data_IF_571382021401
#
_entry.id   IF_571382021401
#
_cell.length_a   1.000
_cell.length_b   1.000
_cell.length_c   1.000
_cell.angle_alpha   90.00
_cell.angle_beta   90.00
_cell.angle_gamma   90.00
#
_symmetry.space_group_name_H-M   'P 1'
#
loop_
_entity.id
_entity.type
_entity.pdbx_description
1 polymer ?
#
# COMPACT_ATOMS: atom_id res chain seq x y z
N UNK A 1 -7.82 1.69 24.37
CA UNK A 1 -6.69 1.44 22.88
C UNK A 1 -7.57 1.09 22.02
N UNK A 2 -7.58 1.02 20.65
CA UNK A 2 -8.32 0.69 19.28
C UNK A 2 -7.43 -0.01 18.16
N UNK A 3 -7.92 -1.04 17.70
CA UNK A 3 -7.21 -1.42 16.25
C UNK A 3 -7.28 -0.51 15.40
N UNK A 4 -8.02 0.62 15.30
CA UNK A 4 -8.19 1.96 14.27
C UNK A 4 -7.22 2.86 14.61
N UNK A 5 -6.28 2.37 15.32
CA UNK A 5 -4.87 3.12 15.69
C UNK A 5 -3.81 2.41 15.01
N UNK A 6 -3.68 1.38 14.00
CA UNK A 6 -3.01 0.38 13.49
C UNK A 6 -3.00 1.46 11.79
N UNK A 7 -1.65 1.72 11.65
CA UNK A 7 -0.97 2.58 10.74
C UNK A 7 -0.68 1.60 9.21
N UNK A 8 -1.30 1.52 8.34
CA UNK A 8 -0.95 0.93 6.77
C UNK A 8 0.54 0.67 7.04
N UNK A 9 1.33 1.68 7.03
CA UNK A 9 2.50 2.19 6.61
C UNK A 9 3.56 1.31 7.89
N UNK A 10 2.94 1.34 9.29
CA UNK A 10 4.00 0.24 10.07
C UNK A 10 3.53 -1.15 9.96
N UNK A 11 2.65 -1.13 9.05
CA UNK A 11 2.42 -2.88 8.85
C UNK A 11 3.05 -3.23 7.99
N UNK A 12 3.54 -2.67 6.85
CA UNK A 12 4.94 -2.69 5.68
C UNK A 12 5.83 -2.74 6.11
N UNK A 13 5.56 -1.59 7.30
CA UNK A 13 7.16 -1.36 7.98
C UNK A 13 7.97 -2.83 8.66
N UNK A 14 6.99 -3.50 9.26
CA UNK A 14 6.90 -4.71 10.00
C UNK A 14 7.11 -5.84 8.48
N UNK A 15 6.82 -6.12 7.81
CA UNK A 15 7.05 -6.98 7.00
C UNK A 15 8.72 -6.33 6.08
N UNK A 16 8.91 -5.24 5.84
CA UNK A 16 10.06 -4.92 5.62
C UNK A 16 11.26 -5.23 7.11
N UNK A 17 11.51 -5.65 7.96
CA UNK A 17 11.72 -6.16 8.68
C UNK A 17 12.06 -7.65 8.97
N UNK A 18 11.30 -8.27 8.18
CA UNK A 18 11.31 -9.71 8.00
C UNK A 18 10.36 -10.61 8.78
N UNK A 19 9.37 -10.07 9.07
CA UNK A 19 7.79 -10.49 9.45
C UNK A 19 7.34 -11.74 8.50
N UNK A 20 6.75 -12.73 9.15
CA UNK A 20 6.06 -13.46 7.81
C UNK A 20 5.01 -13.60 7.76
N UNK A 21 4.06 -12.73 8.92
CA UNK A 21 2.80 -12.54 9.28
C UNK A 21 2.50 -11.48 10.27
N UNK A 22 1.27 -10.63 10.08
CA UNK A 22 0.60 -9.68 10.84
C UNK A 22 -0.72 -10.50 10.81
N UNK A 23 -1.00 -10.49 11.98
CA UNK A 23 -2.48 -10.77 12.79
C UNK A 23 -3.33 -9.50 13.27
N UNK A 24 -3.95 -9.00 12.75
CA UNK A 24 -5.13 -8.04 13.65
C UNK A 24 -6.09 -8.38 14.12
N UNK A 25 -6.18 -8.02 15.53
CA UNK A 25 -7.83 -8.79 16.06
C UNK A 25 -8.22 -7.88 16.61
N UNK A 26 -9.23 -7.13 15.77
CA UNK A 26 -10.81 -6.52 16.92
C UNK A 26 -11.94 -6.93 17.55
N UNK A 27 -12.53 -5.67 17.98
CA UNK A 27 -13.83 -5.93 18.01
C UNK A 27 -14.44 -6.44 16.92
N UNK A 28 -15.88 -6.88 17.35
CA UNK A 28 -17.20 -7.04 16.21
C UNK A 28 -17.53 -5.95 15.91
N UNK A 29 -18.13 -5.95 14.39
CA UNK A 29 -18.41 -4.43 13.90
C UNK A 29 -19.98 -4.56 14.83
N UNK A 30 -20.30 -3.24 15.48
CA UNK A 30 -21.29 -2.46 16.19
C UNK A 30 -20.81 -2.53 17.40
N UNK A 31 -19.78 -3.78 18.14
CA UNK A 31 -19.44 -3.53 19.47
C UNK A 31 -18.01 -3.02 20.06
N UNK A 32 -17.55 -2.00 18.85
CA UNK A 32 -16.62 -0.89 18.76
C UNK A 32 -16.93 -0.01 20.18
N UNK A 33 -16.04 -0.18 20.78
CA UNK A 33 -15.87 1.25 21.90
C UNK A 33 -15.54 1.89 21.87
N UNK A 34 -14.93 2.64 20.32
CA UNK A 34 -14.58 3.67 19.64
C UNK A 34 -15.22 4.08 18.65
N UNK A 35 -16.46 3.29 18.45
CA UNK A 35 -17.58 3.27 17.65
C UNK A 35 -17.21 3.13 15.95
N UNK A 36 -16.02 3.34 15.53
CA UNK A 36 -16.29 3.40 14.03
C UNK A 36 -14.85 2.73 13.94
N UNK A 37 -13.75 2.61 14.75
CA UNK A 37 -12.52 2.39 15.07
C UNK A 37 -11.83 1.09 14.29
N UNK A 38 -12.96 -0.06 14.53
CA UNK A 38 -12.62 -1.02 13.66
C UNK A 38 -12.90 -1.33 12.42
N UNK A 39 -14.23 -0.38 11.86
CA UNK A 39 -14.52 -0.58 10.36
C UNK A 39 -13.37 0.02 10.01
N UNK A 40 -12.49 1.33 9.98
CA UNK A 40 -11.69 2.12 10.11
C UNK A 40 -10.41 0.55 9.98
N UNK A 41 -10.15 0.23 10.91
CA UNK A 41 -9.21 -0.92 11.06
C UNK A 41 -8.99 -1.89 9.81
N UNK A 42 -10.24 -2.26 9.18
CA UNK A 42 -10.94 -3.24 8.61
C UNK A 42 -10.54 -2.81 6.90
N UNK A 43 -10.87 -1.39 7.20
CA UNK A 43 -10.40 -0.72 5.40
C UNK A 43 -9.03 -0.50 5.57
N UNK A 44 -8.19 0.19 6.43
CA UNK A 44 -7.34 -0.11 6.24
C UNK A 44 -6.24 -1.23 5.94
N UNK A 45 -6.65 -2.68 6.74
CA UNK A 45 -6.06 -3.81 6.23
C UNK A 45 -6.10 -4.00 5.12
N UNK A 46 -7.46 -3.65 4.50
CA UNK A 46 -8.45 -4.64 2.89
C UNK A 46 -7.22 -3.66 2.51
N UNK A 47 -7.18 -2.36 2.04
CA UNK A 47 -6.10 -2.10 1.18
C UNK A 47 -4.62 -2.06 1.31
N UNK A 48 -4.34 -2.53 2.52
CA UNK A 48 -3.02 -2.88 2.81
C UNK A 48 -2.61 -4.23 1.68
N UNK A 49 -3.71 -5.20 2.17
CA UNK A 49 -3.60 -6.93 1.54
C UNK A 49 -3.63 -6.30 -0.06
N UNK A 50 -4.30 -5.83 -0.60
CA UNK A 50 -4.74 -5.53 -1.62
C UNK A 50 -3.03 -4.74 -2.53
N UNK A 51 -2.74 -3.79 -1.76
CA UNK A 51 -1.10 -3.68 -2.02
C UNK A 51 0.12 -4.33 -1.99
N UNK A 52 -0.02 -5.32 -1.27
CA UNK A 52 0.91 -6.06 -0.75
C UNK A 52 0.99 -7.34 -2.29
N UNK A 53 -0.34 -7.77 -2.31
CA UNK A 53 -0.69 -8.55 -3.62
C UNK A 53 -0.47 -8.10 -4.90
N UNK A 54 -0.41 -6.98 -5.13
CA UNK A 54 0.13 -6.02 -6.11
C UNK A 54 1.25 -5.98 -6.84
N UNK A 55 2.32 -6.37 -5.36
CA UNK A 55 3.85 -6.29 -5.12
C UNK A 55 4.05 -7.72 -5.37
N UNK A 56 3.29 -8.39 -5.19
CA UNK A 56 3.70 -10.24 -5.21
C UNK A 56 3.80 -10.23 -4.09
N UNK A 57 3.29 -10.04 -3.02
CA UNK A 57 3.82 -10.23 -1.27
C UNK A 57 2.23 -11.41 -1.15
N UNK A 58 2.29 -12.21 -0.64
CA UNK A 58 1.26 -13.58 -0.46
C UNK A 58 0.21 -12.21 0.55
N UNK A 59 -1.11 -12.11 0.08
CA UNK A 59 -2.41 -11.29 0.65
C UNK A 59 -2.71 -12.08 2.12
N UNK A 60 -2.36 -13.01 2.54
CA UNK A 60 -2.71 -13.90 3.68
C UNK A 60 -1.78 -14.12 4.32
N UNK A 61 -0.83 -12.87 4.30
CA UNK A 61 0.48 -13.04 5.48
C UNK A 61 -0.34 -11.62 5.97
N UNK A 62 -1.21 -10.90 5.81
CA UNK A 62 -2.22 -9.88 6.62
C UNK A 62 -3.11 -10.46 6.93
N UNK A 63 -4.05 -10.92 7.90
CA UNK A 63 -5.23 -10.71 8.28
C UNK A 63 -5.74 -9.86 9.07
N UNK A 64 -7.13 -9.23 9.02
CA UNK A 64 -8.16 -8.78 10.10
C UNK A 64 -8.73 -9.99 10.44
N UNK A 65 -8.48 -10.28 11.77
CA UNK A 65 -10.07 -11.15 12.23
C UNK A 65 -10.81 -10.32 13.55
N UNK A 66 -12.24 -10.76 13.92
CA UNK A 66 -12.61 -10.12 15.38
C UNK A 66 -13.16 -11.37 16.06
N UNK A 67 -12.77 -10.77 17.53
CA UNK A 67 -12.90 -11.24 18.75
C UNK A 67 -13.69 -10.66 19.52
N UNK A 68 -14.52 -10.96 20.41
CA UNK A 68 -14.74 -10.35 22.01
C UNK A 68 -13.91 -10.86 22.83
N UNK A 69 -14.16 -10.03 23.82
CA UNK A 69 -12.95 -10.42 24.85
C UNK A 69 -13.43 -11.36 25.93
N UNK A 70 -14.41 -11.83 25.58
CA UNK A 70 -15.20 -12.99 26.76
C UNK A 70 -15.31 -14.43 25.53
N UNK A 71 -14.30 -14.62 24.54
CA UNK A 71 -14.14 -15.57 23.41
C UNK A 71 -12.66 -16.13 23.38
N UNK A 72 -12.53 -16.24 24.60
CA UNK A 72 -10.92 -17.34 24.76
C UNK A 72 -10.54 -18.32 23.96
N UNK A 73 -11.67 -18.99 23.64
CA UNK A 73 -11.97 -20.41 22.52
C UNK A 73 -11.50 -19.61 20.83
N UNK A 74 -12.31 -19.03 20.72
CA UNK A 74 -12.38 -18.44 19.49
C UNK A 74 -10.93 -18.01 19.10
N UNK A 75 -10.29 -17.17 19.81
CA UNK A 75 -9.27 -16.68 19.81
C UNK A 75 -7.89 -17.20 19.29
N UNK A 76 -8.10 -18.63 20.81
CA UNK A 76 -6.96 -19.42 20.80
C UNK A 76 -7.52 -20.32 18.82
N UNK A 77 -8.54 -20.55 18.38
CA UNK A 77 -9.26 -20.61 17.31
C UNK A 77 -8.23 -20.07 15.99
N UNK A 78 -8.78 -18.55 15.92
CA UNK A 78 -7.87 -17.71 15.02
C UNK A 78 -6.83 -17.57 15.03
N UNK A 79 -5.47 -17.49 16.34
CA UNK A 79 -4.15 -17.64 16.35
C UNK A 79 -4.11 -18.71 15.59
N UNK A 80 -4.33 -20.14 15.82
CA UNK A 80 -3.67 -21.36 15.64
C UNK A 80 -4.10 -21.11 14.37
N UNK A 81 -5.19 -20.84 13.45
CA UNK A 81 -5.35 -21.30 11.96
C UNK A 81 -4.46 -20.12 11.41
N UNK A 82 -3.97 -18.98 11.92
CA UNK A 82 -3.23 -17.75 11.29
C UNK A 82 -1.81 -18.40 11.10
N UNK A 83 -1.10 -18.82 12.57
CA UNK A 83 -0.33 -19.66 12.92
C UNK A 83 0.27 -20.67 11.59
N UNK A 84 -1.00 -21.89 11.76
CA UNK A 84 -0.55 -22.88 10.29
C UNK A 84 -0.27 -22.42 8.73
N UNK A 85 -1.40 -21.05 8.61
CA UNK A 85 -1.10 -20.51 7.26
C UNK A 85 -0.16 -19.85 7.09
N UNK A 86 0.86 -19.64 8.18
CA UNK A 86 1.95 -18.95 8.13
C UNK A 86 2.80 -19.48 7.87
N UNK A 87 2.54 -20.78 8.61
CA UNK A 87 3.37 -21.97 8.24
C UNK A 87 3.99 -22.68 6.87
N UNK A 88 2.91 -23.19 6.25
CA UNK A 88 2.38 -23.37 4.70
C UNK A 88 3.01 -22.27 3.95
N UNK A 89 3.13 -21.58 4.10
CA UNK A 89 3.50 -20.38 3.37
C UNK A 89 4.87 -20.11 3.74
N UNK A 90 5.52 -20.21 4.86
CA UNK A 90 6.53 -20.29 5.22
C UNK A 90 7.37 -19.08 4.82
N UNK A 91 9.42 -18.88 4.98
CA UNK A 91 9.45 -17.54 5.67
C UNK A 91 8.97 -16.51 4.08
N UNK A 92 8.71 -15.16 4.63
CA UNK A 92 8.98 -13.97 3.75
C UNK A 92 9.71 -13.53 2.72
N UNK A 93 9.62 -14.27 1.76
CA UNK A 93 10.82 -14.35 -0.09
C UNK A 93 11.16 -15.14 0.00
N UNK A 94 11.04 -16.54 1.14
CA UNK A 94 11.44 -17.54 0.77
C UNK A 94 10.47 -18.52 0.56
N UNK A 95 9.24 -18.45 0.86
CA UNK A 95 8.08 -19.32 0.66
C UNK A 95 7.04 -18.59 -0.56
N UNK A 96 5.69 -19.20 0.29
CA UNK A 96 4.27 -18.75 -0.91
C UNK A 96 4.11 -17.58 -1.88
N UNK A 97 5.14 -16.41 -1.23
CA UNK A 97 5.39 -15.13 -2.59
C UNK A 97 5.59 -15.32 -3.49
N UNK A 98 4.73 -14.63 -4.41
CA UNK A 98 5.20 -14.66 -5.90
C UNK A 98 6.12 -14.08 -5.95
N UNK A 99 7.17 -13.11 -5.35
CA UNK A 99 8.41 -12.08 -5.53
C UNK A 99 9.11 -13.32 -4.12
N UNK A 100 10.67 -13.21 -4.77
CA UNK A 100 12.25 -13.77 -3.45
C UNK A 100 12.75 -12.97 -3.30
N UNK A 101 13.38 -13.13 -2.18
CA UNK A 101 14.24 -12.28 -1.73
C UNK A 101 15.51 -12.34 -2.51
N UNK A 102 16.54 -11.00 -2.70
CA UNK A 102 16.46 -9.50 -1.91
C UNK A 102 15.27 -8.73 -2.19
N UNK A 103 14.18 -8.82 -3.91
CA UNK A 103 13.67 -8.25 -4.56
C UNK A 103 12.18 -7.68 -3.68
N UNK A 104 11.52 -8.48 -2.99
CA UNK A 104 10.82 -8.73 -2.42
C UNK A 104 11.10 -7.60 -1.16
N UNK A 105 11.65 -7.21 -0.44
CA UNK A 105 12.23 -6.47 0.29
C UNK A 105 12.22 -5.22 -0.02
N UNK A 106 12.62 -5.07 -1.54
CA UNK A 106 12.48 -3.46 -2.04
C UNK A 106 11.25 -2.84 -2.71
N UNK A 107 10.62 -4.26 -2.83
CA UNK A 107 8.87 -3.60 -3.03
C UNK A 107 8.16 -3.84 -1.77
N UNK A 108 8.44 -4.16 -0.64
CA UNK A 108 7.75 -4.10 0.26
C UNK A 108 8.01 -2.40 0.84
N UNK A 109 9.40 -2.24 0.91
CA UNK A 109 9.44 -0.61 0.77
C UNK A 109 8.95 0.49 0.17
N UNK A 110 8.56 0.15 -1.07
CA UNK A 110 7.80 0.70 -1.67
C UNK A 110 6.37 0.66 -1.48
N UNK A 111 5.60 -0.37 -0.99
CA UNK A 111 4.83 -0.39 -0.58
C UNK A 111 4.51 0.54 0.90
N UNK A 112 5.56 0.42 1.84
CA UNK A 112 5.67 1.16 2.77
C UNK A 112 5.35 2.67 2.58
N UNK A 113 6.05 3.37 1.14
CA UNK A 113 5.69 4.62 0.83
C UNK A 113 4.65 4.65 0.24
N UNK A 114 4.20 3.82 -0.77
CA UNK A 114 2.70 3.91 -1.06
C UNK A 114 1.71 4.33 0.42
N UNK A 115 1.85 3.53 1.09
CA UNK A 115 0.90 3.63 2.48
C UNK A 115 1.05 4.70 3.44
N UNK A 116 2.56 5.01 3.04
CA UNK A 116 2.56 6.65 3.82
C UNK A 116 2.13 7.63 3.29
N UNK A 117 1.87 7.22 1.92
CA UNK A 117 1.12 8.56 1.08
C UNK A 117 -0.11 8.97 1.49
N UNK A 118 0.41 10.41 0.99
CA UNK A 118 -1.30 11.22 1.41
C UNK A 118 -2.71 10.56 0.98
N UNK A 119 -2.28 10.57 -0.99
CA UNK A 119 -3.56 10.05 -1.71
C UNK A 119 -4.08 8.55 -1.04
N UNK A 120 -3.24 7.18 -0.36
CA UNK A 120 -3.75 6.04 -0.21
C UNK A 120 -4.64 6.93 1.15
N UNK A 121 -4.07 7.40 1.84
CA UNK A 121 -4.18 7.96 3.25
C UNK A 121 -6.00 8.03 3.36
N UNK A 122 -5.96 9.36 2.16
CA UNK A 122 -6.91 9.81 2.08
C UNK A 122 -8.55 8.88 1.70
N UNK A 123 -7.96 8.21 0.95
CA UNK A 123 -8.54 7.27 -0.32
C UNK A 123 -9.32 6.20 0.71
N UNK A 124 -8.60 5.83 2.10
CA UNK A 124 -8.95 4.98 3.34
C UNK A 124 -9.82 5.41 3.78
N UNK A 125 -9.23 6.92 4.12
CA UNK A 125 -10.04 7.70 5.18
C UNK A 125 -11.65 7.83 4.41
N UNK A 126 -11.75 7.95 2.84
CA UNK A 126 -13.10 8.51 2.49
C UNK A 126 -13.74 7.09 2.29
N UNK A 127 -13.49 5.89 2.93
CA UNK A 127 -14.38 4.90 2.12
C UNK A 127 -15.76 4.79 2.85
N UNK A 128 -15.85 5.15 3.96
CA UNK A 128 -17.11 4.54 4.47
C UNK A 128 -17.83 5.87 4.17
N UNK A 129 -17.55 7.48 4.11
CA UNK A 129 -18.29 8.25 3.21
C UNK A 129 -19.11 8.03 2.38
N UNK A 130 -17.84 7.31 1.59
CA UNK A 130 -18.56 7.36 -0.09
C UNK A 130 -19.44 6.17 -0.08
N UNK A 131 -19.33 4.73 0.75
CA UNK A 131 -20.28 4.22 0.57
C UNK A 131 -21.37 4.06 1.26
N UNK A 132 -21.57 5.22 2.28
CA UNK A 132 -22.69 5.69 3.04
C UNK A 132 -23.13 6.55 2.96
N UNK A 133 -22.75 8.26 3.23
CA UNK A 133 -23.50 9.16 2.85
C UNK A 133 -22.97 10.02 1.68
N UNK A 134 -22.30 9.17 0.58
CA UNK A 134 -22.27 9.83 -0.44
C UNK A 134 -20.95 10.87 -0.29
N UNK A 135 -20.44 11.46 -1.93
CA UNK A 135 -19.43 12.38 -1.64
C UNK A 135 -20.30 14.02 -2.26
N UNK A 136 -19.44 15.12 -2.09
CA UNK A 136 -19.99 16.42 -2.02
C UNK A 136 -21.07 16.71 -2.96
N UNK A 137 -21.70 15.66 -3.96
CA UNK A 137 -22.41 15.71 -5.23
C UNK A 137 -23.65 14.86 -4.55
N UNK A 138 -23.42 14.04 -3.74
CA UNK A 138 -24.59 12.89 -3.53
C UNK A 138 -24.41 11.84 -3.69
N UNK A 139 -22.99 11.33 -4.29
CA UNK A 139 -23.20 10.04 -5.11
C UNK A 139 -22.21 8.87 -4.09
N UNK A 140 -23.41 7.92 -3.68
CA UNK A 140 -22.93 6.90 -3.58
C UNK A 140 -22.41 5.83 -4.34
N UNK A 141 -21.56 5.63 -3.82
CA UNK A 141 -20.60 4.05 -4.84
C UNK A 141 -21.18 2.82 -4.31
N UNK A 142 -21.21 1.89 -5.27
CA UNK A 142 -20.96 0.84 -4.47
C UNK A 142 -19.47 0.11 -4.43
N UNK A 143 -19.45 -1.12 -3.28
CA UNK A 143 -18.31 -1.31 -2.99
C UNK A 143 -17.35 -1.65 -4.51
N UNK A 144 -17.96 -2.28 -5.26
CA UNK A 144 -17.41 -2.83 -6.85
C UNK A 144 -16.80 -1.71 -6.80
N UNK A 145 -17.27 -0.34 -7.34
CA UNK A 145 -16.94 1.11 -7.81
C UNK A 145 -15.52 1.25 -7.05
N UNK A 146 -15.97 1.68 -5.71
CA UNK A 146 -14.04 1.90 -5.05
C UNK A 146 -13.24 0.85 -5.17
N UNK A 147 -13.64 -0.18 -4.93
CA UNK A 147 -12.91 -1.20 -5.39
C UNK A 147 -11.54 -0.96 -6.54
N UNK A 148 -12.75 -1.05 -7.51
CA UNK A 148 -11.75 -0.49 -8.61
C UNK A 148 -11.05 1.03 -8.98
N UNK A 149 -11.77 1.86 -8.28
CA UNK A 149 -10.69 3.02 -7.95
C UNK A 149 -9.91 2.83 -7.70
N UNK A 150 -10.12 2.17 -6.07
CA UNK A 150 -8.58 1.58 -5.15
C UNK A 150 -7.27 0.94 -6.08
N UNK A 151 -7.80 0.08 -7.08
CA UNK A 151 -6.66 -0.81 -7.60
C UNK A 151 -6.19 0.36 -8.81
N UNK A 152 -6.76 0.69 -9.60
CA UNK A 152 -6.38 1.80 -10.00
C UNK A 152 -5.00 2.68 -9.27
N UNK A 153 -5.77 3.16 -8.33
CA UNK A 153 -4.63 4.31 -7.60
C UNK A 153 -3.34 3.91 -6.72
N UNK A 154 -3.74 2.13 -6.36
CA UNK A 154 -2.40 1.42 -6.26
C UNK A 154 -1.61 1.12 -7.03
N UNK A 155 -1.89 0.23 -8.33
CA UNK A 155 -1.23 0.90 -9.84
C UNK A 155 -0.49 1.94 -9.70
N UNK A 156 -0.96 3.17 -10.07
CA UNK A 156 -0.48 4.31 -10.10
C UNK A 156 0.55 5.24 -8.95
N UNK A 157 0.13 5.11 -7.79
CA UNK A 157 1.02 5.09 -6.49
C UNK A 157 2.27 4.41 -6.35
N UNK A 158 2.19 3.05 -6.66
CA UNK A 158 3.44 1.92 -6.64
C UNK A 158 4.00 2.30 -7.51
N UNK A 159 3.89 2.86 -8.73
CA UNK A 159 4.28 2.99 -9.90
C UNK A 159 5.16 4.72 -9.43
N UNK A 160 4.61 5.77 -9.31
CA UNK A 160 4.87 7.11 -8.73
C UNK A 160 6.27 6.66 -7.80
N UNK A 161 6.20 5.78 -7.11
CA UNK A 161 7.07 5.28 -6.07
C UNK A 161 8.26 4.88 -6.04
N UNK A 162 8.26 3.84 -7.57
CA UNK A 162 9.62 3.17 -8.23
C UNK A 162 9.98 3.85 -9.13
N UNK A 163 9.22 4.85 -9.65
CA UNK A 163 9.77 6.33 -10.19
C UNK A 163 10.98 6.99 -9.34
N UNK A 164 10.49 7.79 -8.33
CA UNK A 164 10.84 8.15 -7.12
C UNK A 164 12.10 7.90 -6.49
N UNK A 165 12.03 6.67 -6.48
CA UNK A 165 13.34 5.34 -5.96
C UNK A 165 14.05 5.26 -6.90
N UNK A 166 13.75 4.83 -7.90
CA UNK A 166 14.98 5.41 -9.46
C UNK A 166 15.75 6.53 -9.42
N UNK A 167 14.50 7.87 -9.52
CA UNK A 167 15.46 9.21 -8.81
C UNK A 167 16.49 9.75 -7.88
N UNK A 168 16.35 8.98 -7.26
CA UNK A 168 17.17 9.20 -5.93
C UNK A 168 18.23 8.63 -5.59
N UNK A 169 18.78 6.97 -6.50
CA UNK A 169 19.77 6.79 -7.26
C UNK A 169 20.15 7.22 -8.32
N UNK A 170 20.02 8.39 -9.34
CA UNK A 170 20.61 9.24 -10.06
C UNK A 170 19.30 10.15 -10.84
N UNK A 171 20.15 11.09 -11.89
CA UNK A 171 18.66 11.53 -12.60
C UNK A 171 19.21 10.78 -13.74
N UNK A 172 18.10 10.76 -14.04
CA UNK A 172 17.79 9.37 -15.51
C UNK A 172 16.51 10.07 -16.18
N UNK A 173 16.35 9.68 -17.68
CA UNK A 173 15.97 9.84 -19.11
C UNK A 173 14.36 9.37 -18.78
N UNK A 174 13.19 10.20 -19.18
CA UNK A 174 12.00 9.10 -19.36
C UNK A 174 11.62 7.73 -19.97
N UNK A 175 12.86 7.92 -21.32
CA UNK A 175 13.53 6.28 -21.81
C UNK A 175 13.80 5.43 -20.74
N UNK A 176 14.96 6.20 -20.13
CA UNK A 176 15.88 5.36 -19.22
C UNK A 176 14.96 4.41 -17.97
N UNK A 177 14.45 5.51 -17.50
CA UNK A 177 13.04 4.96 -16.42
C UNK A 177 12.41 3.62 -17.35
N UNK A 178 11.66 4.07 -18.54
CA UNK A 178 10.41 3.02 -18.88
C UNK A 178 11.27 1.73 -19.07
N UNK A 179 11.98 1.54 -19.65
CA UNK A 179 13.30 0.05 -19.77
C UNK A 179 13.64 -0.32 -18.35
N UNK A 180 13.72 0.14 -17.37
CA UNK A 180 14.64 -0.35 -16.39
C UNK A 180 12.89 -0.25 -15.46
N UNK A 181 12.04 -0.25 -15.13
CA UNK A 181 10.68 0.01 -14.59
C UNK A 181 9.48 -1.27 -15.57
N UNK A 182 10.01 -1.18 -16.61
CA UNK A 182 9.37 -1.84 -18.00
C UNK A 182 7.75 -1.53 -17.92
N UNK A 183 7.73 -0.11 -17.32
CA UNK A 183 6.64 1.01 -17.75
C UNK A 183 6.67 1.37 -18.77
N UNK A 184 5.04 1.75 -19.50
CA UNK A 184 5.29 2.87 -20.91
C UNK A 184 5.66 4.38 -21.03
N UNK A 185 6.84 4.58 -22.05
CA UNK A 185 6.99 5.93 -21.93
C UNK A 185 6.34 7.04 -21.20
N UNK A 186 4.76 7.06 -22.15
CA UNK A 186 3.93 7.59 -22.35
C UNK A 186 3.24 7.71 -20.61
N UNK A 187 3.49 6.57 -19.45
CA UNK A 187 2.52 6.38 -18.64
C UNK A 187 3.56 7.60 -17.63
N UNK A 188 4.78 6.96 -17.72
CA UNK A 188 6.52 7.44 -17.36
C UNK A 188 6.24 9.18 -17.65
N UNK A 189 5.87 9.33 -19.00
CA UNK A 189 5.85 11.33 -18.81
C UNK A 189 4.99 11.85 -17.80
N UNK A 190 3.64 11.27 -18.15
CA UNK A 190 2.44 11.54 -17.67
C UNK A 190 3.18 11.95 -16.11
N UNK A 191 3.73 11.32 -15.54
CA UNK A 191 4.05 11.23 -13.66
C UNK A 191 4.86 11.86 -13.41
N UNK A 192 6.25 12.02 -14.33
CA UNK A 192 7.36 13.01 -14.58
C UNK A 192 6.55 14.23 -14.43
N UNK A 193 5.71 14.69 -15.87
CA UNK A 193 5.23 15.85 -15.63
C UNK A 193 4.38 16.07 -14.74
N UNK A 194 3.27 15.24 -13.74
CA UNK A 194 2.65 15.64 -12.73
C UNK A 194 3.65 15.98 -11.30
N UNK A 195 4.99 14.93 -11.29
CA UNK A 195 5.68 15.39 -10.38
C UNK A 195 6.17 16.48 -10.34
N UNK A 196 6.98 16.89 -11.36
CA UNK A 196 7.72 18.26 -11.95
C UNK A 196 6.57 19.41 -11.36
N UNK A 197 5.53 19.67 -11.73
CA UNK A 197 3.94 20.51 -11.29
C UNK A 197 3.98 20.55 -9.96
N UNK A 198 4.53 19.39 -9.13
CA UNK A 198 4.22 19.30 -7.57
C UNK A 198 5.74 19.85 -7.28
N UNK A 199 6.81 20.09 -8.03
CA UNK A 199 7.82 20.65 -7.45
C UNK A 199 8.75 19.49 -7.13
N UNK A 200 8.46 17.79 -7.08
CA UNK A 200 8.97 17.23 -6.25
C UNK A 200 10.51 16.81 -7.40
N UNK A 201 10.37 16.72 -9.11
CA UNK A 201 11.02 16.08 -10.34
C UNK A 201 11.80 17.43 -10.51
N UNK A 202 12.87 17.88 -10.79
CA UNK A 202 13.29 18.81 -11.42
C UNK A 202 14.17 18.63 -12.84
N UNK A 203 14.11 19.35 -14.54
CA UNK A 203 15.00 18.85 -15.05
C UNK A 203 16.53 19.20 -14.68
N UNK A 204 17.33 17.77 -14.60
CA UNK A 204 19.04 18.70 -14.29
C UNK A 204 19.65 19.05 -15.39
N UNK A 205 18.96 18.21 -16.94
CA UNK A 205 19.73 18.52 -18.26
C UNK A 205 19.07 18.10 -19.05
N UNK A 206 19.36 18.84 -20.34
CA UNK A 206 19.15 18.09 -22.14
C UNK A 206 20.58 17.16 -22.38
N UNK A 207 20.22 16.14 -22.52
CA UNK A 207 21.66 15.39 -23.17
C UNK A 207 21.12 15.10 -24.86
N UNK A 208 21.37 15.63 -25.75
CA UNK A 208 20.67 15.57 -27.07
C UNK A 208 19.30 15.99 -27.20
N UNK A 209 18.66 14.73 -27.18
CA UNK A 209 17.01 15.04 -27.57
C UNK A 209 16.33 14.30 -26.46
N UNK A 210 16.94 14.48 -25.15
CA UNK A 210 16.32 13.72 -24.00
C UNK A 210 16.48 14.45 -22.68
N UNK A 211 15.53 14.85 -22.26
CA UNK A 211 15.58 15.53 -20.78
C UNK A 211 16.17 14.73 -19.77
N UNK A 212 16.77 14.89 -18.78
CA UNK A 212 17.24 13.95 -17.72
C UNK A 212 16.28 14.62 -16.65
N UNK A 213 16.09 13.99 -15.72
CA UNK A 213 15.22 14.61 -14.52
C UNK A 213 15.74 13.97 -12.96
N UNK A 214 16.02 14.16 -12.23
CA UNK A 214 16.51 14.60 -10.85
C UNK A 214 15.71 14.87 -10.28
N UNK A 215 15.38 13.88 -8.75
CA UNK A 215 14.28 14.89 -7.39
C UNK A 215 15.15 16.40 -7.33
N UNK A 216 14.26 17.22 -7.23
CA UNK A 216 14.32 18.61 -6.68
C UNK A 216 15.14 18.19 -5.06
N UNK A 217 15.98 18.73 -5.04
CA UNK A 217 16.69 18.43 -2.87
C UNK A 217 15.47 19.70 -2.24
N UNK A 218 15.10 19.00 -1.28
CA UNK A 218 14.48 19.46 -0.29
C UNK A 218 15.42 20.18 0.44
N UNK A 219 14.43 21.72 0.19
CA UNK A 219 15.45 22.71 1.79
C UNK A 219 14.71 21.39 2.77
N UNK A 220 16.28 21.46 3.58
CA UNK A 220 15.61 21.23 5.36
C UNK A 220 15.82 22.06 6.28
#
# INVERSE_FOLDING_TARGET
MCTGRVDPALVAGAFKKGLDGLLVVGCYFGDCHYISGNFQARAKMDITRKLLKHIGVNEDRLAFRQCSSGEASVFVDIIGKFVDRIHELGPIGGGGDRLKAPEIFEKISTAQAVLGGEKIRWVIGKRTPFLESGNMYGEIFTEHEFNRAIDMIIVEETEVQEILAKLREGAQSVKDLAKALAIPTERIFRYITALKRKDMVALEKVSGRSPIFQITPQEV
#
